data_IF_107221216040
#
_entry.id   IF_107221216040
#
_cell.length_a   1.000
_cell.length_b   1.000
_cell.length_c   1.000
_cell.angle_alpha   90.00
_cell.angle_beta   90.00
_cell.angle_gamma   90.00
#
_symmetry.space_group_name_H-M   'P 1'
#
loop_
_entity.id
_entity.type
_entity.pdbx_description
1 polymer ?
#
# COMPACT_ATOMS: atom_id res chain seq x y z
N UNK A 1 -26.75 8.28 -16.57
CA UNK A 1 -27.06 6.72 -15.59
C UNK A 1 -26.32 7.85 -14.60
N UNK A 2 -26.98 7.81 -13.45
CA UNK A 2 -26.66 8.24 -11.95
C UNK A 2 -26.52 7.17 -10.90
N UNK A 3 -25.11 6.79 -11.09
CA UNK A 3 -25.03 5.67 -10.05
C UNK A 3 -25.71 6.20 -8.51
N UNK A 4 -26.32 4.87 -8.23
CA UNK A 4 -26.81 4.85 -6.88
C UNK A 4 -26.01 5.18 -5.81
N UNK A 5 -25.37 5.95 -5.39
CA UNK A 5 -24.39 6.02 -4.22
C UNK A 5 -24.71 5.25 -2.86
N UNK A 6 -24.25 3.89 -2.85
CA UNK A 6 -23.35 3.81 -1.39
C UNK A 6 -25.05 3.39 -0.43
N UNK A 7 -26.01 2.70 -0.61
CA UNK A 7 -26.70 2.50 0.24
C UNK A 7 -26.44 1.00 1.08
N UNK A 8 -25.93 1.54 2.63
CA UNK A 8 -25.60 0.49 3.23
C UNK A 8 -26.36 -0.80 3.95
N UNK A 9 -26.24 -1.80 3.09
CA UNK A 9 -26.99 -3.25 3.36
C UNK A 9 -26.64 -3.78 4.78
N UNK A 10 -28.27 -3.06 5.41
CA UNK A 10 -28.00 -3.62 6.94
C UNK A 10 -28.74 -5.04 6.52
N UNK A 11 -28.50 -6.21 7.57
CA UNK A 11 -29.02 -7.58 7.55
C UNK A 11 -28.93 -7.44 8.90
N UNK A 12 -30.00 -7.51 9.73
CA UNK A 12 -30.09 -8.24 11.32
C UNK A 12 -29.44 -7.43 11.84
N UNK A 13 -29.47 -6.01 11.30
CA UNK A 13 -28.76 -5.05 12.32
C UNK A 13 -27.58 -4.81 11.87
N UNK A 14 -26.53 -6.10 11.63
CA UNK A 14 -25.41 -5.51 10.80
C UNK A 14 -25.28 -5.32 9.64
N UNK A 15 -24.33 -4.10 9.70
CA UNK A 15 -23.60 -4.09 8.84
C UNK A 15 -23.22 -4.61 7.33
N UNK A 16 -23.36 -4.83 6.77
CA UNK A 16 -22.78 -5.84 5.17
C UNK A 16 -22.25 -5.07 4.22
N UNK A 17 -20.73 -5.05 4.22
CA UNK A 17 -20.31 -4.44 2.91
C UNK A 17 -20.04 -5.53 1.95
N UNK A 18 -20.70 -5.15 0.39
CA UNK A 18 -20.50 -5.99 -0.28
C UNK A 18 -19.06 -6.12 -1.22
N UNK A 19 -18.03 -6.85 -1.35
CA UNK A 19 -16.88 -6.49 -1.14
C UNK A 19 -17.03 -7.28 -3.25
N UNK A 20 -16.12 -6.55 -4.23
CA UNK A 20 -16.35 -7.58 -5.20
C UNK A 20 -16.19 -9.09 -4.96
N UNK A 21 -16.38 -9.61 -5.97
CA UNK A 21 -16.17 -11.44 -5.60
C UNK A 21 -14.22 -11.53 -6.26
N UNK A 22 -13.12 -12.13 -5.86
CA UNK A 22 -12.13 -12.07 -6.16
C UNK A 22 -11.92 -13.90 -5.93
N UNK A 23 -11.48 -14.57 -7.57
CA UNK A 23 -11.20 -15.99 -7.03
C UNK A 23 -10.13 -16.09 -6.46
N UNK A 24 -10.95 -17.83 -5.65
CA UNK A 24 -9.88 -17.78 -4.03
C UNK A 24 -8.35 -17.88 -4.96
N UNK A 25 -8.00 -18.56 -5.81
CA UNK A 25 -6.57 -18.66 -6.44
C UNK A 25 -5.76 -17.64 -6.41
N UNK A 26 -6.62 -16.63 -6.74
CA UNK A 26 -5.72 -14.99 -6.73
C UNK A 26 -5.31 -14.18 -5.44
N UNK A 27 -6.45 -14.48 -4.46
CA UNK A 27 -6.98 -13.97 -3.05
C UNK A 27 -5.71 -14.38 -2.61
N UNK A 28 -5.06 -15.77 -2.54
CA UNK A 28 -4.26 -16.83 -2.17
C UNK A 28 -2.75 -16.21 -2.50
N UNK A 29 -2.83 -16.38 -3.86
CA UNK A 29 -1.28 -15.45 -4.47
C UNK A 29 -0.97 -14.08 -3.68
N UNK A 30 -2.40 -13.11 -3.61
CA UNK A 30 -2.22 -12.00 -3.41
C UNK A 30 -1.56 -12.27 -2.03
N UNK A 31 -1.69 -12.70 -0.89
CA UNK A 31 -1.44 -13.36 0.35
C UNK A 31 0.02 -13.09 0.55
N UNK A 32 0.75 -13.83 -0.60
CA UNK A 32 1.86 -13.83 -0.29
C UNK A 32 2.60 -12.40 -0.34
N UNK A 33 2.19 -11.61 -1.27
CA UNK A 33 2.38 -10.30 -1.60
C UNK A 33 2.21 -9.16 -0.05
N UNK A 34 1.57 -9.71 0.47
CA UNK A 34 1.18 -9.01 1.84
C UNK A 34 2.61 -8.48 2.91
N UNK A 35 3.48 -9.02 2.70
CA UNK A 35 5.34 -8.04 2.78
C UNK A 35 5.14 -6.97 2.39
N UNK A 36 5.53 -6.89 1.02
CA UNK A 36 5.35 -5.69 0.14
C UNK A 36 4.06 -4.73 0.21
N UNK A 37 2.97 -5.04 0.19
CA UNK A 37 1.89 -4.41 0.31
C UNK A 37 1.82 -3.20 1.46
N UNK A 38 2.25 -4.05 2.80
CA UNK A 38 1.90 -3.45 4.35
C UNK A 38 3.15 -2.59 3.98
N UNK A 39 4.48 -2.52 3.61
CA UNK A 39 5.34 -1.84 3.35
C UNK A 39 5.05 -0.18 2.99
N UNK A 40 4.28 -0.55 1.62
CA UNK A 40 4.22 0.31 0.46
C UNK A 40 3.04 1.14 1.36
N UNK A 41 1.85 0.21 2.05
CA UNK A 41 0.90 1.33 2.60
C UNK A 41 1.48 1.89 3.46
N UNK A 42 2.16 1.81 4.62
CA UNK A 42 3.17 2.05 5.94
C UNK A 42 3.53 3.56 5.32
N UNK A 43 4.01 3.67 3.96
CA UNK A 43 4.17 4.79 3.31
C UNK A 43 3.79 5.93 2.34
N UNK A 44 2.42 5.69 2.57
CA UNK A 44 1.13 6.13 1.80
C UNK A 44 1.67 5.74 0.38
N UNK A 45 1.35 4.37 0.09
CA UNK A 45 2.46 4.67 -1.67
C UNK A 45 0.94 3.50 -2.03
N UNK A 46 0.06 4.35 -3.24
CA UNK A 46 -0.95 3.72 -4.20
C UNK A 46 -0.10 2.50 -4.80
N UNK A 47 -0.87 1.28 -4.73
CA UNK A 47 -0.19 0.54 -5.81
C UNK A 47 -1.70 -0.43 -6.54
N UNK A 48 -1.32 -1.15 -7.41
CA UNK A 48 -2.54 -1.67 -8.18
C UNK A 48 -2.20 -3.06 -8.66
N UNK A 49 -3.14 -3.67 -8.09
CA UNK A 49 -2.66 -5.51 -8.81
C UNK A 49 -2.65 -5.64 -9.96
N UNK A 50 -1.95 -6.60 -10.49
CA UNK A 50 -2.01 -6.99 -11.76
C UNK A 50 -2.58 -8.44 -11.61
N UNK A 51 -3.05 -8.59 -13.08
CA UNK A 51 -4.09 -9.99 -12.80
C UNK A 51 -3.33 -10.65 -13.88
N UNK A 52 -2.87 -12.25 -13.29
CA UNK A 52 -3.97 -13.08 -12.75
C UNK A 52 -2.33 -12.87 -11.12
N UNK A 53 -1.38 -12.41 -11.24
CA UNK A 53 -0.53 -12.20 -10.82
C UNK A 53 0.61 -10.69 -10.55
N UNK A 54 1.11 -9.85 -9.37
CA UNK A 54 2.47 -9.10 -9.58
C UNK A 54 1.51 -7.25 -9.40
N UNK A 55 2.10 -6.78 -9.23
CA UNK A 55 2.12 -5.09 -8.55
C UNK A 55 2.72 -4.08 -9.41
N UNK A 56 2.11 -3.04 -9.42
CA UNK A 56 2.36 -2.16 -10.13
C UNK A 56 2.21 -0.79 -9.19
N UNK A 57 3.24 0.12 -8.72
CA UNK A 57 3.13 1.05 -7.77
C UNK A 57 4.21 2.20 -8.33
N UNK A 58 3.91 3.36 -7.89
CA UNK A 58 4.91 4.87 -8.25
C UNK A 58 5.87 4.92 -6.82
N UNK A 59 6.82 4.39 -6.73
CA UNK A 59 7.85 4.68 -6.11
C UNK A 59 8.82 6.01 -6.25
N UNK A 60 9.46 6.93 -5.75
CA UNK A 60 10.20 8.07 -6.06
C UNK A 60 10.30 9.08 -7.33
N UNK A 61 8.76 8.77 -7.98
CA UNK A 61 8.54 9.29 -9.18
C UNK A 61 8.91 8.15 -10.06
N UNK A 62 9.39 6.83 -10.37
CA UNK A 62 9.91 5.54 -11.07
C UNK A 62 8.55 4.91 -10.74
N UNK A 63 8.02 4.23 -11.85
CA UNK A 63 6.47 3.18 -12.22
C UNK A 63 7.73 2.11 -11.79
N UNK A 64 7.32 1.06 -11.10
CA UNK A 64 7.85 0.13 -10.61
C UNK A 64 6.84 -1.18 -11.09
N UNK A 65 7.19 -2.24 -11.75
CA UNK A 65 6.04 -3.48 -11.92
C UNK A 65 7.33 -4.71 -11.60
N UNK A 66 6.43 -5.35 -10.75
CA UNK A 66 6.65 -6.45 -9.78
C UNK A 66 5.92 -7.91 -10.48
N UNK A 67 6.17 -8.41 -11.09
CA UNK A 67 5.96 -9.77 -12.08
C UNK A 67 5.60 -10.88 -11.09
N UNK A 68 6.79 -10.86 -10.49
CA UNK A 68 7.13 -12.69 -9.18
C UNK A 68 7.19 -11.96 -7.50
N UNK A 69 7.25 -12.95 -6.69
CA UNK A 69 7.61 -12.95 -5.58
C UNK A 69 9.16 -12.67 -5.51
N UNK A 70 10.05 -12.89 -6.25
CA UNK A 70 11.45 -12.90 -6.22
C UNK A 70 11.60 -11.44 -6.25
N UNK A 71 11.16 -10.97 -7.32
CA UNK A 71 11.20 -9.72 -7.43
C UNK A 71 11.02 -8.66 -6.76
N UNK A 72 9.87 -9.32 -6.00
CA UNK A 72 9.19 -8.36 -4.71
C UNK A 72 10.09 -8.37 -3.62
N UNK A 73 10.75 -9.43 -3.20
CA UNK A 73 11.53 -9.80 -2.13
C UNK A 73 12.62 -8.80 -2.59
N UNK A 74 13.52 -9.08 -3.45
CA UNK A 74 14.31 -7.87 -3.79
C UNK A 74 14.40 -6.45 -3.79
N UNK A 75 13.35 -5.86 -4.19
CA UNK A 75 12.95 -5.19 -3.89
C UNK A 75 12.66 -4.29 -2.31
N UNK A 76 12.05 -5.21 -1.56
CA UNK A 76 11.74 -4.79 -0.15
C UNK A 76 13.10 -5.19 0.31
N UNK A 77 13.99 -6.09 0.01
CA UNK A 77 15.35 -5.68 0.54
C UNK A 77 16.63 -5.06 0.21
N UNK A 78 16.33 -4.47 -0.87
CA UNK A 78 17.36 -3.53 -1.59
C UNK A 78 16.78 -2.11 -1.17
N UNK A 79 15.42 -1.44 -1.27
CA UNK A 79 14.72 -0.53 -0.88
C UNK A 79 14.35 -0.18 0.85
N UNK A 80 13.81 -0.70 0.83
CA UNK A 80 12.82 -0.70 2.30
C UNK A 80 14.02 -0.96 3.46
N UNK A 81 15.45 -1.98 3.67
CA UNK A 81 16.16 -2.40 4.07
C UNK A 81 17.52 -1.20 4.44
N UNK A 82 17.43 -0.14 3.96
CA UNK A 82 17.92 1.11 3.91
C UNK A 82 16.70 2.46 4.87
N UNK A 83 15.50 2.51 4.93
CA UNK A 83 14.56 3.01 4.56
C UNK A 83 14.47 3.57 6.36
N UNK A 84 15.22 3.64 6.88
CA UNK A 84 14.59 4.37 8.28
C UNK A 84 15.61 5.72 8.55
N UNK A 85 16.52 5.97 7.22
CA UNK A 85 17.32 6.79 7.29
C UNK A 85 16.39 8.32 7.16
N UNK A 86 15.72 8.09 5.71
CA UNK A 86 14.59 8.80 5.34
C UNK A 86 13.32 9.64 6.28
N UNK A 87 13.12 8.39 7.12
CA UNK A 87 11.69 8.62 7.88
C UNK A 87 12.77 9.81 9.37
N UNK A 88 14.34 9.30 10.02
CA UNK A 88 15.13 10.10 10.79
C UNK A 88 14.96 11.67 10.05
N UNK A 89 15.26 11.86 9.08
CA UNK A 89 15.60 13.02 8.27
C UNK A 89 14.11 14.39 8.35
N UNK A 90 13.29 13.45 7.79
CA UNK A 90 11.85 14.19 7.71
C UNK A 90 11.11 14.36 9.10
N UNK A 91 11.47 13.39 9.95
CA UNK A 91 11.30 13.59 11.55
C UNK A 91 12.21 14.90 12.39
N UNK A 92 13.84 14.64 11.89
CA UNK A 92 14.77 15.49 12.59
C UNK A 92 14.89 16.88 11.73
N UNK A 93 14.00 17.17 10.44
CA UNK A 93 13.43 18.41 9.69
C UNK A 93 12.07 18.81 10.54
N UNK A 94 11.11 17.86 10.71
CA UNK A 94 9.94 18.84 11.60
C UNK A 94 10.59 19.41 13.02
N UNK A 95 11.18 18.50 13.80
CA UNK A 95 11.17 18.98 14.98
C UNK A 95 12.72 19.88 15.22
N UNK A 96 13.57 20.78 13.73
CA UNK A 96 14.11 21.76 14.09
C UNK A 96 13.17 22.61 13.44
N UNK A 97 12.52 22.57 12.65
CA UNK A 97 11.67 24.09 12.27
C UNK A 97 10.52 24.14 13.51
N UNK A 98 10.55 22.95 14.12
CA UNK A 98 9.46 23.43 15.21
C UNK A 98 10.44 24.23 16.72
N UNK A 99 11.37 24.33 16.95
CA UNK A 99 12.42 24.74 17.92
C UNK A 99 12.79 26.40 16.86
N UNK A 100 12.72 26.91 15.57
CA UNK A 100 12.82 27.84 15.40
C UNK A 100 11.94 28.85 15.39
N UNK A 101 10.63 28.24 15.51
CA UNK A 101 9.35 28.49 15.93
C UNK A 101 8.97 29.37 17.02
N UNK A 102 10.13 29.05 18.37
CA UNK A 102 9.52 29.42 19.68
C UNK A 102 10.92 29.83 19.92
N UNK A 103 11.86 30.59 19.17
CA UNK A 103 12.60 31.63 19.20
C UNK A 103 12.33 33.12 18.31
#
# INVERSE_FOLDING_TARGET
LQATRDKTLKYKEKEITVLKQIPRRIRDIRREYSFLTKELLKRGINYRWLVPEGLLFTWREQRHRIDTLDKAELFVMEFFRGGEEERRRSKDQEVIDLREKEL
#
